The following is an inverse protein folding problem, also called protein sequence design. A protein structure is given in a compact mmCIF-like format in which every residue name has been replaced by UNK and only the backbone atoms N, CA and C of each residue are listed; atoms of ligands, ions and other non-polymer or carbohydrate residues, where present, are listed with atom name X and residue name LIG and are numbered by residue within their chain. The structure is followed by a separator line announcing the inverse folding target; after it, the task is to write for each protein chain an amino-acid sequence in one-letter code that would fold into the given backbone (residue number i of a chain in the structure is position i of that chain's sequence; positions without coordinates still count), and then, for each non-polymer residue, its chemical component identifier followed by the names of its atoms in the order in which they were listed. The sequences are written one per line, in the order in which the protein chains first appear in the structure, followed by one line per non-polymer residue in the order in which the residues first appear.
data_IF_409400813496
#
_entry.id   IF_409400813496
#
_cell.length_a   1.000
_cell.length_b   1.000
_cell.length_c   1.000
_cell.angle_alpha   90.00
_cell.angle_beta   90.00
_cell.angle_gamma   90.00
#
_symmetry.space_group_name_H-M   'P 1'
#
loop_
_entity.id
_entity.type
_entity.pdbx_description
1 polymer ?
#
# COMPACT_ATOMS: atom_id res chain seq x y z
N UNK A 1 16.42 -2.23 -12.62
CA UNK A 1 18.08 -3.21 -12.38
C UNK A 1 18.41 -3.35 -13.59
N UNK A 2 19.64 -2.54 -13.60
CA UNK A 2 20.58 -2.31 -14.63
C UNK A 2 21.18 -4.06 -14.80
N UNK A 3 21.24 -4.07 -15.95
CA UNK A 3 21.71 -5.52 -16.33
C UNK A 3 23.32 -6.58 -15.68
N UNK A 4 24.13 -5.18 -15.31
CA UNK A 4 25.36 -5.14 -14.44
C UNK A 4 24.80 -5.61 -13.31
N UNK A 5 23.92 -5.35 -12.54
CA UNK A 5 23.69 -5.95 -11.11
C UNK A 5 22.88 -7.39 -11.20
N UNK A 6 22.44 -7.82 -12.16
CA UNK A 6 21.70 -8.96 -12.62
C UNK A 6 23.07 -9.89 -12.48
N UNK A 7 24.25 -9.84 -13.03
CA UNK A 7 25.13 -10.62 -13.09
C UNK A 7 25.60 -10.75 -11.95
N UNK A 8 25.79 -9.94 -11.24
CA UNK A 8 26.46 -10.09 -9.94
C UNK A 8 25.54 -11.13 -8.79
N UNK A 9 24.50 -10.65 -9.07
CA UNK A 9 23.66 -11.51 -8.72
C UNK A 9 23.34 -13.52 -8.66
N UNK A 10 23.34 -13.54 -10.13
CA UNK A 10 23.49 -14.75 -10.95
C UNK A 10 24.99 -15.57 -10.47
N UNK A 11 25.65 -14.77 -10.34
CA UNK A 11 27.40 -15.58 -10.36
C UNK A 11 27.11 -16.07 -8.73
N UNK A 12 27.04 -14.94 -7.69
CA UNK A 12 26.34 -15.34 -6.05
C UNK A 12 25.68 -16.90 -6.01
N UNK A 13 24.76 -17.12 -6.93
CA UNK A 13 23.63 -17.81 -7.08
C UNK A 13 23.83 -18.98 -7.24
N UNK A 14 25.03 -18.66 -8.87
CA UNK A 14 25.35 -20.17 -9.19
C UNK A 14 26.61 -20.89 -8.27
N UNK A 15 27.40 -20.22 -7.01
CA UNK A 15 28.10 -20.84 -5.77
C UNK A 15 27.41 -20.75 -4.95
N UNK A 16 25.86 -21.17 -4.86
CA UNK A 16 25.09 -21.80 -4.04
C UNK A 16 24.99 -21.27 -2.55
N UNK A 17 25.64 -19.64 -3.16
CA UNK A 17 25.56 -18.79 -1.38
C UNK A 17 24.20 -18.19 -1.53
N UNK A 18 23.53 -17.97 -0.52
CA UNK A 18 22.22 -16.90 -0.03
C UNK A 18 22.99 -15.16 -0.62
N UNK A 19 21.87 -14.75 -1.49
CA UNK A 19 22.02 -13.64 -1.74
C UNK A 19 20.56 -12.92 -1.00
N UNK A 20 21.12 -11.80 0.08
CA UNK A 20 20.26 -10.65 0.15
C UNK A 20 20.14 -9.79 -0.74
N UNK A 21 19.07 -8.96 -1.12
CA UNK A 21 18.92 -7.78 -2.11
C UNK A 21 18.14 -7.00 -1.69
N UNK A 22 18.46 -5.72 -1.26
CA UNK A 22 17.70 -4.14 -0.85
C UNK A 22 18.30 -3.70 -2.19
N UNK A 23 16.52 -2.79 -2.36
CA UNK A 23 16.62 -2.13 -3.04
C UNK A 23 16.60 -0.69 -2.33
N UNK A 24 17.26 0.03 -1.88
CA UNK A 24 17.30 1.53 -1.26
C UNK A 24 17.19 2.55 -2.66
N UNK A 25 15.89 3.22 -2.60
CA UNK A 25 15.70 4.39 -3.33
C UNK A 25 16.41 5.60 -2.73
N UNK A 26 17.48 6.20 -2.70
CA UNK A 26 17.91 7.15 -2.21
C UNK A 26 17.56 8.01 -2.74
N UNK A 27 16.64 9.21 -1.94
CA UNK A 27 16.13 10.22 -1.99
C UNK A 27 17.60 11.59 -2.33
N UNK A 28 17.70 12.24 -2.85
CA UNK A 28 18.90 13.41 -3.39
C UNK A 28 19.05 14.31 -2.23
N UNK A 29 19.76 14.33 -0.81
CA UNK A 29 19.95 15.36 0.01
C UNK A 29 20.69 16.42 0.11
N UNK A 30 19.83 17.78 -1.08
CA UNK A 30 20.60 18.93 -1.53
C UNK A 30 21.29 19.64 -0.18
N UNK A 31 20.20 19.27 0.63
CA UNK A 31 20.82 20.16 2.03
C UNK A 31 20.03 19.34 3.30
N UNK A 32 20.17 20.03 4.44
CA UNK A 32 19.62 19.59 5.52
C UNK A 32 18.12 19.75 5.71
N UNK A 33 17.43 20.84 5.12
CA UNK A 33 16.17 20.80 4.65
C UNK A 33 15.22 19.85 3.64
N UNK A 34 14.37 19.53 4.09
CA UNK A 34 13.47 18.51 3.25
C UNK A 34 12.01 19.51 2.04
N UNK A 35 12.72 19.14 0.61
CA UNK A 35 11.18 20.38 -0.05
C UNK A 35 10.08 18.86 -0.76
N UNK A 36 9.29 19.02 -0.25
CA UNK A 36 8.45 18.17 -0.57
C UNK A 36 6.75 18.96 -1.28
N UNK A 37 6.76 18.46 -2.59
CA UNK A 37 5.79 18.98 -3.31
C UNK A 37 4.49 17.84 -3.46
N UNK A 38 3.56 18.95 -4.05
CA UNK A 38 2.15 17.91 -4.09
C UNK A 38 1.35 18.52 -4.91
N UNK A 39 1.11 17.69 -6.46
CA UNK A 39 0.72 18.01 -7.48
C UNK A 39 -1.04 17.51 -7.28
N UNK A 40 -1.55 17.98 -7.26
CA UNK A 40 -2.82 17.99 -7.17
C UNK A 40 -4.14 18.67 -7.80
N UNK A 41 -5.68 18.53 -7.94
CA UNK A 41 -6.51 19.38 -8.32
C UNK A 41 -7.80 19.87 -7.27
N UNK A 42 -8.11 20.71 -7.16
CA UNK A 42 -8.86 21.41 -6.46
C UNK A 42 -10.31 20.34 -5.68
N UNK A 43 -10.32 18.91 -6.77
CA UNK A 43 -12.19 18.79 -6.74
C UNK A 43 -11.25 16.91 -6.94
N UNK A 44 -9.65 16.89 -6.45
CA UNK A 44 -9.47 15.36 -6.39
C UNK A 44 -9.60 14.74 -4.61
N UNK A 45 -10.38 13.81 -5.25
CA UNK A 45 -11.02 13.75 -3.82
C UNK A 45 -9.49 12.60 -3.04
N UNK A 46 -8.92 12.22 -3.93
CA UNK A 46 -7.88 11.64 -2.97
C UNK A 46 -6.57 12.43 -2.77
N UNK A 47 -6.67 13.49 -3.30
CA UNK A 47 -5.84 14.92 -2.87
C UNK A 47 -6.19 15.03 -1.58
N UNK A 48 -7.95 15.33 -1.44
CA UNK A 48 -8.38 15.73 -0.40
C UNK A 48 -8.54 15.05 1.02
N UNK A 49 -8.68 13.68 1.33
CA UNK A 49 -8.36 12.80 2.20
C UNK A 49 -6.90 13.23 2.95
N UNK A 50 -6.10 13.48 1.82
CA UNK A 50 -4.13 13.56 2.01
C UNK A 50 -4.51 14.90 2.87
N UNK A 51 -5.09 15.96 1.94
CA UNK A 51 -4.49 17.34 2.47
C UNK A 51 -5.41 17.89 4.10
N UNK A 52 -6.23 17.18 4.30
CA UNK A 52 -7.08 17.08 5.65
C UNK A 52 -6.49 16.63 6.51
N UNK A 53 -5.79 15.13 6.51
CA UNK A 53 -4.95 14.76 7.14
C UNK A 53 -3.55 15.05 7.58
N UNK A 54 -2.60 15.52 6.41
CA UNK A 54 -1.42 15.75 6.63
C UNK A 54 -1.52 17.23 7.64
N UNK A 55 -2.06 18.07 7.51
CA UNK A 55 -1.46 19.35 8.29
C UNK A 55 -1.06 19.25 9.80
N UNK A 56 -1.24 18.08 10.42
CA UNK A 56 -0.35 18.17 11.71
C UNK A 56 1.17 17.65 11.57
N UNK A 57 1.25 16.90 10.98
CA UNK A 57 2.54 16.66 10.12
C UNK A 57 3.40 17.76 9.59
N UNK A 58 2.67 18.44 8.89
CA UNK A 58 3.08 19.66 8.02
C UNK A 58 3.43 20.49 8.97
N UNK A 59 3.24 21.29 10.35
CA UNK A 59 2.91 22.02 11.22
C UNK A 59 4.17 21.27 12.41
N UNK A 60 4.38 20.11 12.20
CA UNK A 60 5.45 19.25 13.01
C UNK A 60 7.18 19.39 12.36
N UNK A 61 6.69 19.04 11.39
CA UNK A 61 7.99 18.82 10.59
C UNK A 61 8.73 20.42 10.62
N UNK A 62 7.66 21.79 10.68
CA UNK A 62 7.97 23.06 10.95
C UNK A 62 9.38 23.66 9.48
N UNK A 63 10.28 24.28 10.32
CA UNK A 63 11.37 24.82 9.17
C UNK A 63 12.51 23.70 8.71
N UNK A 64 12.05 22.40 9.31
CA UNK A 64 12.87 21.71 8.90
C UNK A 64 12.07 20.48 7.10
N UNK A 65 10.93 21.10 7.35
CA UNK A 65 10.87 20.65 5.81
C UNK A 65 10.16 21.75 4.75
N UNK A 66 9.99 22.04 3.82
CA UNK A 66 9.24 23.21 2.76
C UNK A 66 8.38 22.58 2.21
N UNK A 67 7.23 22.64 2.16
CA UNK A 67 6.12 22.19 1.44
C UNK A 67 5.68 23.05 -0.01
N UNK A 68 5.40 22.26 -1.06
CA UNK A 68 4.57 23.35 -2.38
C UNK A 68 3.66 22.74 -2.59
N UNK A 69 2.34 23.57 -2.56
CA UNK A 69 1.25 22.95 -3.08
C UNK A 69 1.61 23.49 -4.88
N UNK A 70 1.42 22.41 -5.75
CA UNK A 70 0.88 22.42 -7.20
C UNK A 70 -0.19 22.35 -7.54
N UNK A 71 -0.69 23.00 -8.72
CA UNK A 71 -1.92 23.17 -9.33
C UNK A 71 -1.58 22.09 -10.99
N UNK A 72 -2.46 20.98 -10.71
CA UNK A 72 -2.44 20.43 -12.13
C UNK A 72 -3.30 21.08 -13.00
N UNK A 73 -3.07 21.69 -14.44
CA UNK A 73 -3.81 22.43 -15.12
C UNK A 73 -3.18 21.91 -16.66
N UNK A 74 -4.23 22.16 -17.47
CA UNK A 74 -4.06 22.03 -19.59
C UNK A 74 -4.33 23.36 -20.04
N UNK A 75 -3.29 23.39 -20.94
CA UNK A 75 -3.75 24.30 -22.15
C UNK A 75 -4.89 24.14 -22.57
N UNK A 76 -5.91 24.63 -23.33
CA UNK A 76 -7.33 24.95 -24.08
C UNK A 76 -6.65 24.19 -25.22
N UNK A 77 -7.34 23.49 -26.09
CA UNK A 77 -6.78 23.02 -27.69
C UNK A 77 -7.90 24.00 -28.19
N UNK A 78 -7.48 24.79 -28.92
CA UNK A 78 -8.29 25.88 -29.50
C UNK A 78 -9.53 25.35 -30.77
N UNK A 79 -9.91 24.23 -30.45
CA UNK A 79 -10.94 23.82 -31.60
C UNK A 79 -11.93 23.03 -31.40
N UNK A 80 -12.54 23.69 -29.57
CA UNK A 80 -13.97 22.68 -29.41
C UNK A 80 -14.88 24.54 -29.25
N UNK A 81 -15.12 25.01 -30.31
CA UNK A 81 -16.87 26.01 -30.19
C UNK A 81 -16.97 26.66 -28.77
N UNK A 82 -17.33 27.75 -29.54
CA UNK A 82 -17.86 28.76 -28.66
C UNK A 82 -17.62 29.14 -26.98
N UNK A 83 -16.85 28.81 -26.58
CA UNK A 83 -16.28 29.41 -25.02
C UNK A 83 -15.12 29.83 -24.88
N UNK A 84 -14.40 29.87 -25.54
CA UNK A 84 -13.04 29.98 -26.05
C UNK A 84 -12.13 30.90 -26.10
N UNK A 85 -12.57 31.70 -24.78
CA UNK A 85 -11.75 32.63 -24.24
C UNK A 85 -10.77 32.31 -23.05
N UNK A 86 -10.68 30.83 -22.88
CA UNK A 86 -9.89 31.14 -21.72
C UNK A 86 -8.86 30.01 -22.00
N UNK A 87 -7.86 30.68 -21.74
CA UNK A 87 -6.15 30.00 -21.62
C UNK A 87 -6.11 28.51 -21.43
N UNK A 88 -6.25 28.75 -20.13
CA UNK A 88 -6.02 27.19 -19.26
C UNK A 88 -7.34 26.33 -18.65
N UNK A 89 -7.32 25.18 -18.66
CA UNK A 89 -8.13 24.49 -18.10
C UNK A 89 -7.68 23.48 -17.35
N UNK A 90 -9.12 23.12 -16.72
CA UNK A 90 -8.57 21.71 -15.72
C UNK A 90 -9.98 20.48 -16.00
N UNK A 91 -9.51 19.34 -15.84
CA UNK A 91 -10.38 18.40 -16.18
C UNK A 91 -11.79 18.86 -15.00
N UNK A 92 -13.04 18.65 -16.23
CA UNK A 92 -14.13 18.90 -15.50
C UNK A 92 -14.21 17.46 -14.32
N UNK A 93 -14.87 17.39 -12.88
CA UNK A 93 -14.65 16.48 -11.82
C UNK A 93 -16.25 15.77 -12.55
N UNK A 94 -16.79 16.11 -12.90
CA UNK A 94 -18.22 15.01 -12.94
C UNK A 94 -18.50 15.03 -14.50
N UNK A 95 -17.76 15.31 -15.52
CA UNK A 95 -17.77 14.89 -17.35
C UNK A 95 -19.14 15.52 -17.52
N UNK A 96 -19.68 16.55 -16.99
CA UNK A 96 -20.71 16.83 -17.64
C UNK A 96 -20.75 18.45 -17.79
N UNK A 97 -20.11 18.57 -19.18
CA UNK A 97 -19.98 20.08 -19.97
C UNK A 97 -20.76 20.62 -19.67
N UNK A 98 -22.26 20.17 -19.26
CA UNK A 98 -23.62 21.67 -19.23
C UNK A 98 -24.47 21.85 -18.00
N UNK A 99 -23.52 20.90 -16.89
CA UNK A 99 -24.41 21.50 -15.72
C UNK A 99 -23.17 20.47 -14.51
N UNK A 100 -22.73 21.52 -13.58
CA UNK A 100 -21.78 21.02 -12.46
C UNK A 100 -21.27 21.79 -12.49
N UNK A 101 -19.94 21.35 -11.53
CA UNK A 101 -18.71 22.36 -11.45
C UNK A 101 -17.77 22.77 -12.89
N UNK A 102 -17.76 23.29 -13.66
CA UNK A 102 -16.95 23.48 -14.63
C UNK A 102 -15.27 23.57 -14.34
N UNK A 103 -15.01 23.31 -15.54
CA UNK A 103 -13.26 22.76 -15.93
C UNK A 103 -12.81 24.64 -15.52
N UNK A 104 -13.14 25.56 -15.39
CA UNK A 104 -13.19 26.89 -15.32
C UNK A 104 -12.71 27.42 -13.92
N UNK A 105 -14.17 26.81 -13.04
CA UNK A 105 -14.14 26.93 -11.92
C UNK A 105 -13.34 26.47 -10.92
N UNK A 106 -12.80 25.32 -11.73
CA UNK A 106 -12.04 24.41 -10.85
C UNK A 106 -10.36 25.36 -10.97
N UNK A 107 -9.86 25.93 -12.08
CA UNK A 107 -9.30 26.54 -12.42
C UNK A 107 -9.38 28.00 -11.65
N UNK A 108 -10.29 28.62 -11.32
CA UNK A 108 -10.87 29.68 -10.47
C UNK A 108 -10.51 29.40 -8.92
N UNK A 109 -10.66 28.25 -8.42
CA UNK A 109 -10.56 28.00 -7.43
C UNK A 109 -8.65 27.31 -6.84
N UNK A 110 -8.23 26.98 -8.01
CA UNK A 110 -6.81 26.90 -7.72
C UNK A 110 -5.85 28.02 -7.92
N UNK A 111 -6.09 28.92 -8.82
CA UNK A 111 -5.65 30.36 -9.08
C UNK A 111 -5.72 30.75 -7.56
N UNK A 112 -6.98 30.72 -6.49
CA UNK A 112 -7.03 31.08 -5.20
C UNK A 112 -6.16 30.71 -4.21
N UNK A 113 -6.24 28.97 -4.30
CA UNK A 113 -5.16 28.41 -3.61
C UNK A 113 -3.96 29.10 -3.33
N UNK A 114 -3.44 29.09 -5.37
CA UNK A 114 -2.06 29.67 -5.14
C UNK A 114 -1.92 31.11 -4.60
N UNK A 115 -2.69 32.11 -4.93
CA UNK A 115 -2.41 33.02 -4.09
C UNK A 115 -2.43 32.97 -2.59
N UNK A 116 -3.18 32.19 -2.25
CA UNK A 116 -3.19 31.86 -0.73
C UNK A 116 -2.12 31.55 0.05
N UNK A 117 -1.19 30.66 -1.23
CA UNK A 117 -0.03 29.67 -0.80
C UNK A 117 1.18 31.17 -0.93
N UNK A 118 0.95 31.97 -1.69
CA UNK A 118 2.00 32.60 -2.12
C UNK A 118 1.60 33.85 -1.16
N UNK A 119 0.52 34.31 -0.83
CA UNK A 119 0.54 35.45 0.33
C UNK A 119 0.63 34.73 2.28
N UNK A 120 0.92 33.56 2.15
CA UNK A 120 0.52 33.27 3.44
C UNK A 120 1.05 31.74 4.06
N UNK A 121 1.88 30.93 2.85
CA UNK A 121 2.81 29.36 2.93
C UNK A 121 4.39 29.74 2.31
N UNK A 122 5.02 30.58 1.24
CA UNK A 122 5.44 31.12 0.64
C UNK A 122 6.96 31.14 1.58
N UNK A 123 6.71 32.31 2.33
CA UNK A 123 7.75 32.43 3.36
C UNK A 123 8.10 31.46 4.67
N UNK A 124 7.36 30.74 5.31
CA UNK A 124 7.57 29.78 6.30
C UNK A 124 7.97 27.84 5.80
N UNK A 125 7.06 28.01 4.36
CA UNK A 125 7.09 26.26 3.53
C UNK A 125 6.48 25.37 4.47
N UNK A 126 5.69 26.11 5.35
CA UNK A 126 4.47 25.37 6.27
C UNK A 126 2.83 25.82 5.45
N UNK A 127 2.71 26.88 5.26
CA UNK A 127 1.54 27.54 4.94
C UNK A 127 0.06 27.37 6.33
N UNK A 128 0.36 27.38 7.37
CA UNK A 128 -0.77 26.90 8.18
C UNK A 128 -2.08 27.75 7.83
N UNK A 129 -2.14 28.38 7.16
CA UNK A 129 -2.71 29.35 6.95
C UNK A 129 -3.94 28.36 5.65
N UNK A 130 -2.93 28.37 4.74
CA UNK A 130 -3.49 27.46 3.50
C UNK A 130 -3.76 26.14 3.76
N UNK A 131 -3.14 25.59 4.67
CA UNK A 131 -3.86 23.92 5.06
C UNK A 131 -5.27 24.71 5.75
N UNK A 132 -5.61 25.36 7.00
CA UNK A 132 -6.81 25.71 7.07
C UNK A 132 -7.85 26.28 5.74
N UNK A 133 -7.46 26.57 4.81
CA UNK A 133 -8.26 27.64 4.13
C UNK A 133 -8.50 26.02 3.32
N UNK A 134 -7.81 25.04 2.67
CA UNK A 134 -8.26 24.00 2.35
C UNK A 134 -9.13 23.06 2.93
N UNK A 135 -8.67 22.69 4.26
CA UNK A 135 -9.63 22.01 5.08
C UNK A 135 -10.96 22.69 5.00
N UNK A 136 -11.08 24.15 5.18
CA UNK A 136 -12.57 24.76 5.74
C UNK A 136 -13.26 24.69 4.14
N UNK A 137 -12.62 24.89 2.99
CA UNK A 137 -12.99 24.84 1.56
C UNK A 137 -13.47 23.58 1.73
N UNK A 138 -13.10 22.23 1.97
CA UNK A 138 -13.65 21.57 1.60
C UNK A 138 -15.00 20.81 2.24
N UNK A 139 -15.08 20.87 3.75
CA UNK A 139 -16.02 21.29 4.73
C UNK A 139 -17.46 22.24 4.53
N UNK A 140 -17.28 23.17 3.70
CA UNK A 140 -17.83 24.08 3.76
C UNK A 140 -18.14 24.14 1.85
N UNK A 141 -17.84 24.25 1.24
CA UNK A 141 -17.67 24.30 -0.60
C UNK A 141 -17.67 22.98 -1.15
N UNK A 142 -17.02 21.81 -0.62
CA UNK A 142 -16.68 20.78 -1.35
C UNK A 142 -17.35 20.52 -2.01
N UNK A 143 -19.05 20.48 -1.87
CA UNK A 143 -20.07 20.09 -2.27
C UNK A 143 -19.97 20.79 -4.14
N UNK A 144 -20.23 20.35 -4.82
CA UNK A 144 -20.46 20.52 -6.09
C UNK A 144 -21.66 21.95 -6.47
N UNK A 145 -22.18 21.60 -5.60
CA UNK A 145 -23.48 23.00 -5.64
C UNK A 145 -23.07 24.01 -5.07
N UNK A 146 -22.03 24.09 -4.31
CA UNK A 146 -21.53 25.25 -3.57
C UNK A 146 -19.89 25.34 -4.14
N UNK A 147 -19.31 25.09 -4.68
CA UNK A 147 -17.54 25.04 -4.59
C UNK A 147 -17.49 26.16 -5.59
N UNK A 148 -18.27 26.87 -6.38
CA UNK A 148 -18.11 28.39 -6.97
C UNK A 148 -19.03 29.49 -6.35
N UNK A 149 -19.71 29.56 -5.46
CA UNK A 149 -20.79 30.33 -4.69
C UNK A 149 -19.77 31.30 -3.89
N UNK A 150 -19.91 32.47 -4.15
CA UNK A 150 -18.80 33.85 -3.70
C UNK A 150 -19.34 33.94 -2.05
N UNK A 151 -20.61 33.37 -1.95
CA UNK A 151 -20.89 33.51 -0.01
C UNK A 151 -20.39 32.43 0.64
N UNK A 152 -20.32 30.72 -0.08
CA UNK A 152 -19.63 29.98 0.68
C UNK A 152 -17.92 30.14 0.45
N UNK A 153 -17.19 31.23 -0.46
CA UNK A 153 -15.67 30.92 -0.44
C UNK A 153 -15.69 32.14 0.49
N UNK A 154 -16.54 33.17 0.49
CA UNK A 154 -16.23 34.26 1.70
C UNK A 154 -16.30 33.74 3.13
N UNK A 155 -17.57 32.88 3.46
CA UNK A 155 -17.39 32.10 4.46
C UNK A 155 -16.27 30.91 4.71
N UNK A 156 -15.29 30.39 4.31
CA UNK A 156 -14.13 29.80 3.97
C UNK A 156 -12.78 31.23 4.36
N UNK A 157 -12.78 32.11 3.45
CA UNK A 157 -12.19 33.12 4.38
C UNK A 157 -12.20 33.28 5.70
N UNK A 158 -13.25 33.96 6.16
CA UNK A 158 -13.69 34.18 7.64
C UNK A 158 -13.33 33.13 8.53
N UNK A 159 -13.35 32.07 8.12
CA UNK A 159 -12.88 30.92 8.85
C UNK A 159 -11.58 30.29 8.64
N UNK A 160 -10.75 30.55 7.62
CA UNK A 160 -9.33 29.99 8.00
C UNK A 160 -8.31 31.50 7.87
N UNK A 161 -9.41 32.57 8.39
CA UNK A 161 -8.31 33.88 8.60
C UNK A 161 -7.73 34.10 7.74
N UNK A 162 -8.33 33.98 6.46
CA UNK A 162 -7.34 34.50 4.98
C UNK A 162 -8.32 35.79 4.78
N UNK A 163 -7.38 36.92 4.04
CA UNK A 163 -8.36 38.16 3.35
C UNK A 163 -8.36 37.89 2.41
N UNK A 164 -9.74 38.11 2.14
CA UNK A 164 -10.28 38.04 0.83
C UNK A 164 -10.19 38.82 -0.12
N UNK A 165 -10.04 40.11 0.02
CA UNK A 165 -9.55 41.52 -0.64
C UNK A 165 -8.21 41.15 -0.88
N UNK A 166 -7.65 41.01 -0.15
CA UNK A 166 -5.78 40.65 -0.23
C UNK A 166 -5.73 39.40 -1.57
N UNK A 167 -6.41 38.67 -1.60
CA UNK A 167 -6.80 37.08 -2.14
C UNK A 167 -7.16 37.62 -3.85
N UNK A 168 -8.65 38.13 -3.79
CA UNK A 168 -8.75 38.48 -5.30
C UNK A 168 -7.87 39.60 -6.12
N UNK A 169 -7.01 40.37 -5.07
CA UNK A 169 -6.19 41.23 -5.94
C UNK A 169 -5.25 40.65 -6.18
N UNK A 170 -4.76 39.62 -5.83
CA UNK A 170 -3.68 39.06 -5.74
C UNK A 170 -4.00 37.86 -7.60
N UNK A 171 -5.20 37.34 -7.06
CA UNK A 171 -5.66 36.89 -8.17
C UNK A 171 -5.40 37.77 -9.77
N UNK A 172 -6.12 38.88 -9.86
CA UNK A 172 -6.17 40.20 -11.28
C UNK A 172 -5.02 40.33 -11.13
N UNK A 173 -3.84 40.51 -10.04
CA UNK A 173 -2.55 41.25 -10.52
C UNK A 173 -1.96 40.00 -11.49
N UNK A 174 -1.92 38.30 -10.67
CA UNK A 174 -1.35 37.57 -11.84
C UNK A 174 -1.89 37.50 -12.97
N UNK A 175 -3.18 38.51 -13.58
CA UNK A 175 -3.28 38.33 -14.76
C UNK A 175 -4.91 38.58 -14.85
N UNK A 176 -5.06 37.68 -13.83
CA UNK A 176 -6.95 37.38 -13.74
C UNK A 176 -7.12 36.34 -14.34
N UNK A 177 -8.71 36.00 -14.89
CA UNK A 177 -8.92 35.21 -15.58
C UNK A 177 -10.13 34.96 -16.53
N UNK A 178 -10.33 36.82 -16.61
CA UNK A 178 -11.80 37.06 -17.45
C UNK A 178 -11.56 37.44 -18.81
N UNK A 179 -10.11 37.54 -19.16
CA UNK A 179 -10.00 37.48 -20.96
C UNK A 179 -8.83 36.20 -20.95
N UNK A 180 -8.31 36.33 -22.31
CA UNK A 180 -7.55 35.24 -22.98
C UNK A 180 -6.17 36.37 -22.58
N UNK A 181 -5.30 36.18 -21.27
CA UNK A 181 -4.42 36.48 -21.04
C UNK A 181 -3.50 35.58 -20.06
N UNK A 182 -2.57 35.83 -20.24
CA UNK A 182 -1.20 35.21 -19.50
C UNK A 182 -1.19 35.45 -18.28
N UNK A 183 -1.55 34.11 -17.48
CA UNK A 183 -1.73 34.41 -15.93
C UNK A 183 0.03 34.01 -15.55
N UNK A 184 0.84 34.62 -14.83
CA UNK A 184 1.79 34.28 -14.01
C UNK A 184 2.13 33.24 -13.37
N UNK A 185 1.29 33.15 -12.38
CA UNK A 185 1.80 31.86 -11.82
C UNK A 185 0.51 30.60 -12.54
N UNK A 186 -0.32 30.65 -13.36
CA UNK A 186 -1.25 29.51 -13.74
C UNK A 186 0.13 28.83 -15.17
N UNK A 187 1.06 29.85 -15.88
CA UNK A 187 1.87 29.41 -16.31
C UNK A 187 3.37 28.70 -15.44
N UNK A 188 3.22 29.42 -14.43
CA UNK A 188 4.67 28.60 -13.72
C UNK A 188 4.37 27.51 -13.28
N UNK A 189 3.15 27.16 -12.88
CA UNK A 189 2.16 25.76 -12.76
C UNK A 189 2.78 24.70 -13.79
N UNK A 190 2.24 25.34 -14.60
CA UNK A 190 2.55 24.35 -16.28
C UNK A 190 4.05 24.16 -16.77
N UNK A 191 4.69 25.11 -16.16
CA UNK A 191 6.04 24.90 -16.04
C UNK A 191 6.51 23.69 -15.33
N UNK A 192 6.13 24.24 -13.86
CA UNK A 192 6.70 23.27 -13.29
C UNK A 192 6.35 21.64 -13.53
N UNK A 193 4.67 21.38 -13.84
CA UNK A 193 4.15 20.02 -13.87
C UNK A 193 4.93 19.11 -15.39
N UNK A 194 5.70 20.61 -16.35
CA UNK A 194 7.11 19.64 -17.28
C UNK A 194 7.86 19.36 -16.72
N UNK A 195 8.74 20.57 -16.33
CA UNK A 195 9.66 20.26 -15.38
C UNK A 195 10.13 18.64 -14.57
N UNK A 196 8.85 18.36 -13.97
CA UNK A 196 8.89 17.36 -13.07
C UNK A 196 8.36 16.06 -13.95
N UNK A 197 8.08 16.31 -14.95
CA UNK A 197 7.21 15.15 -15.96
C UNK A 197 6.26 14.80 -15.08
N UNK A 198 5.23 15.84 -14.33
CA UNK A 198 3.88 15.25 -14.13
C UNK A 198 2.47 14.92 -14.94
N UNK A 199 2.23 13.49 -15.02
CA UNK A 199 1.42 13.28 -15.67
C UNK A 199 0.39 12.39 -15.33
N UNK A 200 0.21 12.43 -13.75
CA UNK A 200 -0.54 11.72 -13.28
C UNK A 200 -1.19 12.43 -11.81
N UNK A 201 -2.33 12.18 -11.24
CA UNK A 201 -2.61 13.21 -10.03
C UNK A 201 -3.48 12.37 -9.43
N UNK A 202 -3.20 12.21 -8.06
CA UNK A 202 -2.56 13.23 -7.19
C UNK A 202 -1.06 12.90 -7.36
N UNK A 203 -0.18 13.38 -7.60
CA UNK A 203 1.46 12.98 -7.18
C UNK A 203 2.27 13.71 -6.26
N UNK A 204 2.85 13.05 -5.60
CA UNK A 204 3.86 14.26 -4.76
C UNK A 204 5.41 13.59 -4.71
N UNK A 205 6.39 14.93 -4.79
CA UNK A 205 7.62 14.72 -4.63
C UNK A 205 8.09 15.15 -3.68
N UNK A 206 9.63 13.93 -3.06
CA UNK A 206 10.30 14.55 -2.24
C UNK A 206 11.46 14.59 -2.97
N UNK A 207 11.91 15.91 -2.84
CA UNK A 207 13.82 16.52 -3.30
C UNK A 207 13.90 16.38 -5.08
N UNK A 208 12.51 16.87 -5.36
CA UNK A 208 12.29 16.41 -7.04
C UNK A 208 12.22 14.85 -7.62
N UNK A 209 12.08 14.06 -6.41
CA UNK A 209 12.08 12.81 -6.59
C UNK A 209 10.13 12.48 -6.62
N UNK A 210 9.73 11.57 -7.65
CA UNK A 210 8.75 11.24 -7.57
C UNK A 210 8.27 10.24 -6.31
N UNK A 211 7.47 10.10 -5.61
CA UNK A 211 6.95 9.20 -4.68
C UNK A 211 5.82 8.46 -5.33
N UNK A 212 6.42 7.22 -5.29
CA UNK A 212 5.64 5.89 -5.97
C UNK A 212 4.81 5.67 -4.68
N UNK A 213 3.69 5.31 -5.28
CA UNK A 213 2.95 4.41 -4.16
C UNK A 213 1.35 4.53 -4.15
N UNK A 214 0.08 4.49 -2.92
CA UNK A 214 -0.99 4.93 -2.69
C UNK A 214 -0.44 6.45 -2.17
N UNK A 215 -1.28 7.70 -2.38
CA UNK A 215 -1.27 8.71 -1.64
C UNK A 215 -1.92 8.83 -0.30
N UNK A 216 -1.04 8.77 0.30
CA UNK A 216 -1.46 8.28 2.03
C UNK A 216 -0.59 9.36 3.03
N UNK A 217 -1.04 9.64 4.25
CA UNK A 217 -0.51 10.07 4.57
C UNK A 217 1.10 9.67 5.28
N UNK A 218 1.23 8.02 5.67
CA UNK A 218 2.11 7.56 6.13
C UNK A 218 3.44 7.67 4.81
N UNK A 219 2.59 6.93 4.08
CA UNK A 219 4.14 6.64 2.82
C UNK A 219 4.81 8.15 2.38
N UNK A 220 3.64 9.48 1.99
CA UNK A 220 4.60 10.71 2.09
C UNK A 220 5.14 10.92 3.41
N UNK A 221 4.98 10.90 4.58
CA UNK A 221 5.68 11.18 5.32
C UNK A 221 6.92 10.35 5.72
N UNK A 222 6.68 8.91 5.39
CA UNK A 222 8.00 8.14 5.43
C UNK A 222 9.26 8.36 4.33
N UNK A 223 8.71 9.08 2.93
CA UNK A 223 9.77 9.52 2.11
C UNK A 223 9.62 10.76 2.54
N UNK A 224 9.42 11.85 3.45
CA UNK A 224 9.50 12.87 3.60
C UNK A 224 10.78 12.74 4.64
N UNK A 225 10.26 11.57 5.27
CA UNK A 225 11.70 11.60 6.26
C UNK A 225 12.43 10.68 6.23
N UNK A 226 12.79 10.00 4.73
CA UNK A 226 13.92 9.63 4.36
C UNK A 226 14.52 10.54 3.34
N UNK A 227 13.96 11.35 2.87
CA UNK A 227 14.32 12.89 2.38
C UNK A 227 15.28 13.67 2.89
N UNK A 228 15.40 13.39 4.17
CA UNK A 228 16.32 14.23 5.48
C UNK A 228 18.45 13.82 5.05
N UNK A 229 18.82 14.22 5.37
CA UNK A 229 20.35 14.19 5.42
C UNK A 229 20.65 13.48 7.18
N UNK A 230 21.78 12.31 6.80
CA UNK A 230 22.36 11.94 7.63
C UNK A 230 22.60 12.49 8.75
N UNK A 231 21.89 12.68 10.34
CA UNK A 231 22.18 13.88 11.10
C UNK A 231 20.99 14.86 11.21
N UNK A 232 20.60 15.14 10.28
CA UNK A 232 19.79 16.63 10.34
C UNK A 232 18.29 16.07 10.31
N UNK A 233 17.57 14.57 10.41
CA UNK A 233 16.23 14.30 11.14
C UNK A 233 15.49 14.89 12.21
N UNK A 234 14.41 15.47 12.03
CA UNK A 234 13.53 16.07 13.69
C UNK A 234 13.49 14.71 14.12
N UNK A 235 12.97 14.66 15.46
CA UNK A 235 12.14 14.01 16.24
C UNK A 235 11.47 13.27 15.97
N UNK A 236 10.24 14.15 15.22
CA UNK A 236 9.33 13.58 14.56
C UNK A 236 8.88 12.59 14.11
N UNK A 237 10.15 12.14 12.73
CA UNK A 237 10.47 11.27 12.26
C UNK A 237 11.00 10.06 12.56
N UNK A 238 11.93 10.15 13.62
CA UNK A 238 12.69 9.11 14.40
C UNK A 238 11.29 8.63 15.52
N UNK A 239 9.95 9.28 16.13
CA UNK A 239 8.87 8.82 17.01
C UNK A 239 7.89 8.49 16.08
N UNK A 240 7.45 8.80 15.13
CA UNK A 240 5.99 8.30 14.23
C UNK A 240 6.61 8.52 13.06
N UNK A 241 7.66 7.99 12.25
CA UNK A 241 7.66 7.93 10.79
C UNK A 241 7.35 6.26 10.04
N UNK A 242 7.52 5.37 11.09
CA UNK A 242 6.61 3.75 11.38
C UNK A 242 5.85 3.63 11.95
N UNK A 243 5.14 4.55 12.32
CA UNK A 243 3.23 4.46 12.80
C UNK A 243 3.14 3.66 11.86
N UNK A 244 1.34 2.86 11.90
CA UNK A 244 0.62 3.09 11.16
C UNK A 244 -0.47 4.12 11.12
N UNK A 245 -0.33 5.08 11.87
CA UNK A 245 -1.22 6.40 11.89
C UNK A 245 0.19 7.53 12.72
N UNK A 246 0.47 7.76 11.60
CA UNK A 246 1.23 9.02 11.80
C UNK A 246 0.72 10.62 12.31
N UNK A 247 -0.06 10.43 11.83
CA UNK A 247 -1.00 12.06 12.22
C UNK A 247 -1.28 11.78 13.47
N UNK A 248 -2.13 11.28 13.73
CA UNK A 248 -2.17 10.04 15.38
C UNK A 248 -0.80 10.70 16.51
N UNK A 249 0.26 10.19 15.73
CA UNK A 249 1.61 9.70 16.61
C UNK A 249 1.59 11.37 16.45
N UNK A 250 1.50 12.22 16.06
CA UNK A 250 2.20 13.84 16.37
C UNK A 250 1.43 13.90 16.74
N UNK A 251 0.23 13.97 17.47
CA UNK A 251 -0.63 14.74 18.30
C UNK A 251 -0.85 13.94 19.60
N UNK A 252 -0.35 12.41 19.90
CA UNK A 252 -0.05 12.08 20.99
C UNK A 252 1.25 11.75 21.58
N UNK A 253 2.06 12.09 20.41
CA UNK A 253 3.39 11.93 20.84
C UNK A 253 4.42 10.34 20.94
N UNK A 254 3.17 8.78 20.44
CA UNK A 254 3.32 8.00 20.54
C UNK A 254 2.53 7.08 19.60
N UNK A 255 3.14 6.05 18.97
CA UNK A 255 2.35 5.65 17.97
C UNK A 255 1.15 4.90 18.65
N UNK A 256 0.18 5.38 18.18
CA UNK A 256 -1.56 4.27 18.51
C UNK A 256 -1.90 3.36 17.79
N UNK A 257 -1.67 2.27 18.25
CA UNK A 257 -2.63 1.24 17.52
C UNK A 257 -3.74 1.43 16.75
N UNK A 258 -3.93 1.90 15.72
CA UNK A 258 -5.42 1.31 14.92
C UNK A 258 -5.52 0.76 15.12
N UNK A 259 -6.29 0.02 16.19
CA UNK A 259 -7.28 -1.24 16.44
C UNK A 259 -8.65 -1.03 16.28
N UNK A 260 -9.12 -1.40 15.15
CA UNK A 260 -10.74 -1.28 14.84
C UNK A 260 -11.36 -2.19 16.11
N UNK A 261 -11.39 -1.75 17.07
CA UNK A 261 -12.09 -1.62 18.09
C UNK A 261 -11.89 -2.67 19.23
N UNK A 262 -11.38 -1.85 20.46
CA UNK A 262 -11.04 -2.38 21.55
C UNK A 262 -9.98 -1.96 22.18
N UNK A 263 -9.96 -1.20 23.32
CA UNK A 263 -8.85 -0.32 24.62
C UNK A 263 -7.95 -1.65 24.94
N UNK A 264 -6.81 -1.77 24.68
CA UNK A 264 -5.88 -2.36 25.28
C UNK A 264 -4.48 -1.36 25.22
N UNK A 265 -3.97 -0.64 26.12
CA UNK A 265 -2.77 0.28 26.33
C UNK A 265 -1.47 -0.65 25.92
N UNK A 266 -1.01 -0.61 25.03
CA UNK A 266 -0.14 -0.86 24.48
C UNK A 266 1.22 -0.55 24.40
N UNK A 267 2.23 -0.46 25.76
CA UNK A 267 3.10 0.31 25.59
C UNK A 267 4.57 -0.41 24.54
N UNK A 268 4.66 -0.03 23.71
CA UNK A 268 6.30 0.16 22.90
C UNK A 268 6.81 -1.27 22.70
N UNK A 269 6.84 -1.88 21.34
CA UNK A 269 7.76 -3.06 21.19
C UNK A 269 8.69 -3.27 21.03
N UNK A 270 9.65 -3.88 22.55
CA UNK A 270 10.32 -4.91 22.90
C UNK A 270 10.33 -5.85 21.99
N UNK A 271 10.28 -6.59 21.23
CA UNK A 271 10.49 -7.87 20.49
C UNK A 271 11.00 -8.48 21.79
N UNK A 272 10.99 -9.17 22.77
CA UNK A 272 11.51 -10.52 23.49
C UNK A 272 9.97 -11.08 23.69
N UNK A 273 10.03 -12.41 23.36
CA UNK A 273 8.52 -13.41 23.50
C UNK A 273 8.91 -13.41 25.43
N UNK A 274 8.17 -13.48 26.00
CA UNK A 274 8.37 -13.55 27.74
C UNK A 274 9.13 -15.08 27.94
N UNK A 275 10.08 -14.68 28.55
CA UNK A 275 10.93 -16.07 28.52
C UNK A 275 10.36 -17.05 29.44
N UNK A 276 9.03 -16.78 29.97
CA UNK A 276 8.01 -17.50 30.52
C UNK A 276 7.32 -18.66 29.56
N UNK A 277 6.70 -17.98 28.72
CA UNK A 277 6.26 -18.56 27.32
C UNK A 277 6.99 -18.83 26.41
N UNK A 278 8.03 -18.94 26.07
CA UNK A 278 9.32 -19.76 25.67
C UNK A 278 9.49 -20.80 26.26
N UNK A 279 9.91 -21.05 27.41
CA UNK A 279 10.52 -21.98 28.21
C UNK A 279 9.37 -23.13 28.23
N UNK A 280 7.71 -22.22 28.66
CA UNK A 280 6.72 -22.98 28.64
C UNK A 280 6.06 -23.63 27.53
N UNK A 281 6.66 -23.72 25.98
CA UNK A 281 6.59 -24.05 24.31
C UNK A 281 7.53 -25.38 24.09
N UNK A 282 8.60 -24.81 24.70
CA UNK A 282 9.63 -25.71 24.76
C UNK A 282 9.72 -26.57 25.46
N UNK A 283 8.93 -26.59 26.73
CA UNK A 283 8.89 -27.85 27.62
C UNK A 283 7.91 -28.86 27.37
N UNK A 284 6.45 -28.37 26.67
CA UNK A 284 5.48 -28.84 25.88
C UNK A 284 5.99 -29.18 24.86
N UNK A 285 6.33 -28.92 23.75
CA UNK A 285 7.18 -29.62 22.47
C UNK A 285 7.80 -31.04 23.04
N UNK A 286 8.82 -30.57 24.27
CA UNK A 286 9.84 -31.82 24.46
C UNK A 286 8.77 -33.05 25.38
N UNK A 287 7.84 -32.66 25.72
CA UNK A 287 6.92 -33.49 26.10
C UNK A 287 6.01 -34.22 25.42
N UNK A 288 5.61 -33.21 24.21
CA UNK A 288 4.87 -34.27 23.18
C UNK A 288 5.97 -35.07 22.42
N UNK A 289 6.67 -35.11 22.35
CA UNK A 289 7.94 -36.08 21.64
C UNK A 289 8.10 -36.98 22.47
N UNK A 290 8.54 -36.97 23.63
CA UNK A 290 8.54 -38.06 24.62
C UNK A 290 7.40 -38.51 24.89
N UNK A 291 6.42 -38.56 24.70
CA UNK A 291 5.18 -39.40 25.01
C UNK A 291 5.24 -39.96 23.47
N UNK A 292 5.15 -39.51 22.37
CA UNK A 292 5.08 -39.91 20.95
C UNK A 292 6.19 -41.12 20.65
N UNK A 293 7.32 -40.53 21.40
CA UNK A 293 8.62 -41.69 21.35
C UNK A 293 8.14 -42.91 22.55
N UNK A 294 7.73 -42.51 23.57
CA UNK A 294 7.34 -44.12 24.67
C UNK A 294 6.02 -44.48 23.74
N UNK A 295 5.19 -44.22 22.93
CA UNK A 295 4.05 -45.06 22.46
C UNK A 295 4.65 -45.54 21.68
N UNK A 296 5.76 -45.18 20.68
CA UNK A 296 6.43 -45.77 19.14
C UNK A 296 7.19 -46.96 19.88
N UNK A 297 8.10 -46.92 20.82
CA UNK A 297 8.84 -47.68 21.71
C UNK A 297 7.88 -48.86 22.05
N UNK A 298 6.95 -48.68 23.36
CA UNK A 298 5.61 -49.89 23.35
C UNK A 298 5.47 -50.48 22.29
N UNK A 299 4.96 -49.74 21.20
CA UNK A 299 4.25 -50.25 19.84
C UNK A 299 5.38 -51.31 19.13
N UNK A 300 6.37 -50.94 19.23
CA UNK A 300 7.59 -51.65 18.42
C UNK A 300 8.69 -53.09 19.54
N UNK A 301 7.86 -52.62 20.93
CA UNK A 301 8.35 -54.16 22.04
C UNK A 301 6.70 -55.19 21.38
N UNK A 302 5.99 -54.62 21.50
CA UNK A 302 4.56 -55.72 20.90
C UNK A 302 4.95 -56.58 19.47
N UNK A 303 5.39 -55.72 18.37
CA UNK A 303 5.40 -55.99 16.93
C UNK A 303 6.71 -56.64 17.07
N UNK A 304 7.54 -56.73 17.97
CA UNK A 304 9.07 -57.75 18.06
C UNK A 304 8.71 -59.14 18.80
N UNK A 305 7.41 -59.37 19.85
CA UNK A 305 7.19 -60.00 20.41
C UNK A 305 6.28 -60.83 19.57
N UNK A 306 5.55 -60.36 18.39
CA UNK A 306 4.52 -61.39 18.25
C UNK A 306 5.27 -62.07 16.87
N UNK A 307 6.59 -61.10 16.23
CA UNK A 307 7.26 -61.85 15.54
C UNK A 307 8.83 -62.86 16.17
N UNK A 308 9.13 -62.96 17.02
CA UNK A 308 9.28 -63.86 17.86
C UNK A 308 8.62 -65.13 18.77
N UNK A 309 7.14 -65.15 18.53
CA UNK A 309 6.96 -65.88 18.44
C UNK A 309 6.11 -66.75 17.32
N UNK A 310 6.03 -65.78 16.25
CA UNK A 310 6.02 -66.78 14.77
C UNK A 310 7.08 -67.10 14.74
N UNK A 311 8.35 -66.80 14.51
CA UNK A 311 9.56 -67.59 14.87
C UNK A 311 9.65 -68.84 15.68
N UNK A 312 9.59 -68.94 16.96
CA UNK A 312 9.22 -70.21 17.92
C UNK A 312 8.50 -70.96 17.31
N UNK A 313 7.42 -70.62 16.48
CA UNK A 313 6.10 -71.53 16.07
C UNK A 313 6.72 -72.48 14.86
N UNK A 314 7.63 -71.82 14.41
CA UNK A 314 8.17 -72.98 13.49
C UNK A 314 9.60 -74.11 13.86
N UNK A 315 9.68 -73.73 15.16
CA UNK A 315 10.71 -74.81 15.77
C UNK A 315 10.36 -75.63 17.26
N UNK A 316 8.60 -75.20 17.08
CA UNK A 316 8.20 -76.55 18.17
C UNK A 316 7.94 -77.98 17.22
N UNK A 317 9.29 -78.97 18.37
CA UNK A 317 9.04 -80.15 17.94
C UNK A 317 7.76 -80.87 18.41
N UNK A 318 7.12 -81.57 17.38
CA UNK A 318 6.71 -82.74 17.12
C UNK A 318 7.38 -84.05 17.44
N UNK A 319 7.31 -84.55 18.66
CA UNK A 319 7.20 -85.78 19.20
C UNK A 319 6.32 -86.60 19.45
N UNK A 320 5.51 -86.88 18.50
CA UNK A 320 4.31 -88.12 18.39
C UNK A 320 5.28 -89.44 18.88
N UNK A 321 4.75 -90.34 20.24
CA UNK A 321 4.60 -91.87 19.78
C UNK A 321 4.10 -92.30 21.23
N UNK A 322 3.34 -92.50 21.04
CA UNK A 322 1.82 -93.76 21.75
C UNK A 322 1.72 -93.52 22.83
N UNK A 323 0.34 -93.99 23.48
CA UNK A 323 -0.51 -95.23 23.27
C UNK A 323 -1.65 -94.88 24.00
N UNK A 324 -2.90 -95.68 23.45
CA UNK A 324 -4.02 -96.32 24.03
C UNK A 324 -5.36 -95.40 24.74
N UNK A 325 -6.25 -95.13 23.78
CA UNK A 325 -7.63 -95.75 24.13
C UNK A 325 -8.54 -94.76 24.32
N UNK A 326 -9.73 -94.97 23.31
CA UNK A 326 -11.50 -94.59 23.56
C UNK A 326 -11.84 -94.22 22.78
N UNK A 327 -12.58 -94.87 21.91
CA UNK A 327 -13.89 -94.19 20.90
C UNK A 327 -15.10 -94.99 21.45
N UNK A 328 -16.78 -94.33 21.62
CA UNK A 328 -16.72 -94.29 20.23
C UNK A 328 -18.05 -93.13 20.31
N UNK A 329 -18.21 -92.94 18.68
CA UNK A 329 -19.67 -92.62 18.56
C UNK A 329 -20.04 -91.05 18.16
N UNK A 330 -20.49 -90.15 16.92
CA UNK A 330 -20.92 -91.08 16.17
C UNK A 330 -21.85 -89.91 15.47
N UNK A 331 -22.15 -89.03 14.64
CA UNK A 331 -23.28 -88.51 14.04
C UNK A 331 -23.20 -87.37 13.27
N UNK A 332 -23.64 -87.96 11.82
CA UNK A 332 -23.89 -87.20 10.51
C UNK A 332 -24.04 -85.52 10.44
N UNK A 333 -23.77 -84.86 9.19
CA UNK A 333 -25.07 -84.70 8.33
C UNK A 333 -24.73 -83.30 8.24
N UNK A 334 -24.38 -82.75 6.75
CA UNK A 334 -24.60 -81.46 6.16
C UNK A 334 -26.49 -81.49 5.45
N UNK A 335 -26.76 -80.47 4.63
CA UNK A 335 -26.52 -79.07 4.83
C UNK A 335 -27.50 -78.01 4.73
N UNK A 336 -27.60 -76.82 4.55
CA UNK A 336 -27.98 -75.95 3.63
C UNK A 336 -28.12 -74.53 3.56
N UNK A 337 -27.93 -73.52 2.99
CA UNK A 337 -28.11 -72.04 2.35
C UNK A 337 -28.53 -70.73 3.20
N UNK A 338 -28.40 -70.02 1.52
CA UNK A 338 -29.01 -68.73 2.18
C UNK A 338 -27.59 -67.70 2.04
N UNK A 339 -27.08 -67.30 1.42
CA UNK A 339 -27.68 -65.73 -0.18
C UNK A 339 -27.96 -64.41 0.68
N UNK A 340 -27.73 -63.44 0.06
CA UNK A 340 -26.87 -63.11 -0.59
C UNK A 340 -26.59 -61.55 -0.79
N UNK A 341 -25.40 -61.00 -1.40
CA UNK A 341 -25.78 -60.14 -1.94
C UNK A 341 -24.28 -59.49 -2.62
N UNK A 342 -23.84 -59.16 -3.63
CA UNK A 342 -22.64 -58.49 -4.54
C UNK A 342 -23.40 -57.13 -5.04
N UNK A 343 -22.16 -56.00 -4.48
CA UNK A 343 -22.03 -55.30 -6.05
C UNK A 343 -20.27 -54.83 -6.33
N UNK A 344 -20.26 -55.35 -7.50
CA UNK A 344 -18.85 -54.25 -8.03
C UNK A 344 -19.38 -53.02 -8.50
N UNK A 345 -18.24 -52.71 -8.49
CA UNK A 345 -17.55 -51.41 -9.83
C UNK A 345 -16.17 -51.96 -10.20
N UNK A 346 -16.10 -51.84 -11.36
CA UNK A 346 -15.10 -52.24 -12.28
C UNK A 346 -14.48 -51.07 -12.99
N UNK A 347 -12.93 -51.33 -13.04
CA UNK A 347 -12.47 -50.06 -14.20
C UNK A 347 -12.81 -49.40 -15.07
N UNK A 348 -12.03 -47.97 -15.64
CA UNK A 348 -11.37 -47.90 -17.03
C UNK A 348 -11.00 -46.40 -17.11
N UNK A 349 -9.82 -46.72 -17.72
CA UNK A 349 -9.14 -45.74 -18.93
C UNK A 349 -9.43 -44.48 -19.34
N UNK A 350 -8.68 -43.32 -19.24
CA UNK A 350 -8.58 -42.46 -20.78
C UNK A 350 -8.59 -41.51 -20.32
N UNK A 351 -7.33 -41.31 -21.52
CA UNK A 351 -6.79 -40.20 -22.51
C UNK A 351 -6.26 -38.61 -21.81
N UNK A 352 -5.01 -38.54 -22.40
CA UNK A 352 -4.31 -37.22 -22.22
C UNK A 352 -4.41 -36.30 -23.77
N UNK A 353 -4.17 -34.89 -23.09
CA UNK A 353 -3.08 -34.35 -24.39
C UNK A 353 -2.75 -33.31 -23.84
N UNK A 354 -1.60 -32.48 -24.50
CA UNK A 354 -1.09 -31.75 -24.69
C UNK A 354 -2.05 -30.14 -24.74
N UNK A 355 -1.48 -28.81 -24.03
CA UNK A 355 -1.53 -27.78 -24.46
C UNK A 355 -0.20 -26.55 -24.28
N UNK A 356 -0.15 -25.86 -25.14
CA UNK A 356 1.03 -25.20 -25.65
C UNK A 356 1.48 -24.04 -24.39
N UNK A 357 2.83 -23.52 -24.29
CA UNK A 357 3.30 -22.64 -24.35
C UNK A 357 2.91 -21.47 -25.34
N UNK A 358 2.27 -20.56 -24.30
CA UNK A 358 2.76 -19.30 -25.88
C UNK A 358 3.44 -18.20 -25.20
N UNK A 359 3.68 -18.00 -26.03
CA UNK A 359 4.78 -16.49 -25.50
C UNK A 359 4.00 -15.48 -25.77
N UNK A 360 4.41 -14.38 -25.30
CA UNK A 360 3.61 -13.30 -24.87
C UNK A 360 4.00 -12.62 -26.31
N UNK A 361 3.01 -11.66 -27.15
CA UNK A 361 3.53 -10.79 -28.53
C UNK A 361 4.12 -9.94 -28.10
N UNK A 362 4.97 -9.92 -29.27
CA UNK A 362 5.78 -8.52 -29.79
C UNK A 362 4.97 -7.31 -29.39
N UNK A 363 5.58 -6.36 -29.21
CA UNK A 363 5.65 -4.69 -29.00
C UNK A 363 5.61 -4.31 -30.57
N UNK A 364 5.19 -3.46 -30.82
CA UNK A 364 5.27 -2.68 -32.00
C UNK A 364 5.98 -1.69 -31.99
N UNK A 365 6.76 -1.93 -32.79
CA UNK A 365 7.77 -0.90 -33.55
C UNK A 365 7.51 0.39 -33.88
N UNK A 366 7.87 1.58 -32.85
CA UNK A 366 7.75 2.60 -33.11
C UNK A 366 8.28 3.22 -34.81
N UNK A 367 8.03 3.78 -35.70
CA UNK A 367 8.76 4.14 -36.59
C UNK A 367 8.65 5.83 -36.66
N UNK A 368 9.73 6.27 -36.91
CA UNK A 368 10.23 7.92 -36.79
C UNK A 368 10.44 8.02 -38.15
N UNK A 369 9.11 8.17 -38.62
CA UNK A 369 9.12 9.09 -40.04
C UNK A 369 7.49 9.01 -40.26
N UNK A 370 6.87 10.15 -40.13
CA UNK A 370 5.71 10.45 -40.46
C UNK A 370 5.28 11.98 -39.78
N UNK A 371 6.14 12.96 -39.75
CA UNK A 371 5.95 14.49 -39.41
C UNK A 371 7.00 15.46 -40.45
N UNK A 372 6.14 15.63 -41.46
CA UNK A 372 6.41 17.15 -42.04
C UNK A 372 5.14 17.22 -42.01
#
# INVERSE_FOLDING_TARGET
MFKHDADKVKDELAKNRPVRLEMQWSLPHPDSRVEYDLFSSPTDPVAHHFLNEFKPIAKALGHHAYFTPHIILFFTQSNRTNSDLLRYCAMDPDKNLDSGVSGFDVVKESLRRHCIWSNYGEDDGVGEKWWDYVSEFDKRCGNMDYFNNPDCVNDVYHHSHVDGDLIERCMQNSGGLEKDATNSFLESELKAQTDLGVVIMPTAFVNKVAIRGAMSVANVFQAVCAGFAAGSRPHICTMCSHCGDPAACVHHGHCTAHMGGGFMHESLPKGSVSTHSFYGWMLFIVGCFSVAAAWHYKKSRDDMRQQVRTILADYMPLNDSDQMGGSPGGGMQMPAFGGNAQMAVSSMMGMGSSQQSQAPPSAPQYNPGSLL
#
